data_IF_996523109632
#
_entry.id   IF_996523109632
#
_cell.length_a   1.000
_cell.length_b   1.000
_cell.length_c   1.000
_cell.angle_alpha   90.00
_cell.angle_beta   90.00
_cell.angle_gamma   90.00
#
_symmetry.space_group_name_H-M   'P 1'
#
loop_
_entity.id
_entity.type
_entity.pdbx_description
1 polymer ?
#
# COMPACT_ATOMS: atom_id res chain seq x y z
N UNK A 1 -2.20 -13.61 -12.33
CA UNK A 1 -0.57 -13.85 -13.27
C UNK A 1 0.24 -12.92 -12.00
N UNK A 2 0.48 -13.04 -11.05
CA UNK A 2 1.19 -11.64 -10.10
C UNK A 2 2.90 -11.35 -10.76
N UNK A 3 3.33 -10.46 -10.80
CA UNK A 3 4.81 -10.22 -11.97
C UNK A 3 5.63 -9.74 -10.95
N UNK A 4 5.40 -9.46 -9.31
CA UNK A 4 5.98 -9.93 -8.15
C UNK A 4 5.27 -10.89 -7.49
N UNK A 5 6.45 -11.55 -6.75
CA UNK A 5 5.53 -12.46 -5.75
C UNK A 5 5.39 -11.83 -4.60
N UNK A 6 3.96 -12.16 -3.93
CA UNK A 6 3.54 -11.32 -2.50
C UNK A 6 4.26 -12.38 -1.87
N UNK A 7 4.84 -10.97 -0.47
CA UNK A 7 5.15 -11.94 0.41
C UNK A 7 4.32 -12.47 1.49
N UNK A 8 4.18 -13.73 1.95
CA UNK A 8 3.54 -14.12 2.29
C UNK A 8 3.78 -13.98 4.18
N UNK A 9 3.06 -13.63 4.97
CA UNK A 9 3.16 -13.13 6.79
C UNK A 9 3.84 -14.28 6.79
N UNK A 10 3.39 -15.72 6.53
CA UNK A 10 4.22 -17.07 7.30
C UNK A 10 6.16 -17.01 7.21
N UNK A 11 5.87 -16.17 6.07
CA UNK A 11 7.07 -16.52 5.75
C UNK A 11 8.00 -15.14 5.74
N UNK A 12 7.77 -14.42 6.18
CA UNK A 12 8.10 -12.72 6.66
C UNK A 12 9.12 -12.48 7.86
N UNK A 13 9.99 -11.63 8.41
CA UNK A 13 10.89 -11.96 9.28
C UNK A 13 10.71 -10.63 10.04
N UNK A 14 11.16 -10.66 11.40
CA UNK A 14 11.26 -9.21 11.63
C UNK A 14 10.45 -8.04 11.46
N UNK A 15 10.67 -6.57 11.28
CA UNK A 15 9.96 -5.86 10.99
C UNK A 15 8.89 -5.92 10.15
N UNK A 16 8.99 -6.66 9.22
CA UNK A 16 8.22 -6.46 7.54
C UNK A 16 6.83 -7.66 8.17
N UNK A 17 7.05 -8.68 9.09
CA UNK A 17 6.28 -9.65 9.99
C UNK A 17 5.62 -8.68 10.46
N UNK A 18 5.59 -8.14 11.51
CA UNK A 18 5.67 -6.90 12.59
C UNK A 18 4.39 -6.25 11.69
N UNK A 19 4.37 -5.50 10.98
CA UNK A 19 4.01 -4.63 10.00
C UNK A 19 2.89 -5.51 8.74
N UNK A 20 3.09 -6.22 8.81
CA UNK A 20 1.95 -7.11 7.58
C UNK A 20 0.85 -7.90 9.02
N UNK A 21 1.08 -8.06 10.18
CA UNK A 21 0.50 -8.52 11.05
C UNK A 21 -0.65 -7.42 11.80
N UNK A 22 0.35 -6.08 11.69
CA UNK A 22 -0.76 -4.99 12.10
C UNK A 22 -1.58 -4.54 11.13
N UNK A 23 -1.01 -4.49 9.46
CA UNK A 23 -2.31 -4.53 8.53
C UNK A 23 -3.45 -5.22 8.85
N UNK A 24 -3.16 -6.31 9.14
CA UNK A 24 -4.33 -7.69 9.29
C UNK A 24 -5.44 -7.53 10.48
N UNK A 25 -4.68 -7.05 11.51
CA UNK A 25 -5.09 -5.96 12.87
C UNK A 25 -5.91 -5.55 12.65
N UNK A 26 -5.74 -4.55 11.70
CA UNK A 26 -6.31 -3.03 11.55
C UNK A 26 -7.65 -3.49 10.43
N UNK A 27 -7.65 -4.04 9.62
CA UNK A 27 -7.86 -3.90 8.13
C UNK A 27 -8.93 -5.44 8.17
N UNK A 28 -8.24 -6.44 9.14
CA UNK A 28 -9.22 -7.51 8.97
C UNK A 28 -8.04 -8.86 7.56
N UNK A 29 -7.74 -8.31 6.72
CA UNK A 29 -7.05 -9.13 6.12
C UNK A 29 -5.49 -8.06 5.55
N UNK A 30 -4.60 -8.64 4.69
CA UNK A 30 -3.52 -8.39 4.25
C UNK A 30 -3.92 -7.53 2.44
N UNK A 31 -3.90 -6.69 1.67
CA UNK A 31 -3.88 -6.07 0.86
C UNK A 31 -3.27 -6.43 -0.12
N UNK A 32 -3.31 -7.00 -1.28
CA UNK A 32 -2.04 -7.08 -1.95
C UNK A 32 -1.13 -6.43 -2.77
N UNK A 33 -1.17 -5.37 -2.57
CA UNK A 33 -0.16 -4.27 -2.98
C UNK A 33 0.42 -4.21 -1.73
N UNK A 34 0.08 -4.53 -0.19
CA UNK A 34 1.01 -4.26 0.70
C UNK A 34 1.95 -5.25 1.07
N UNK A 35 1.38 -6.69 0.48
CA UNK A 35 2.02 -8.14 0.61
C UNK A 35 3.26 -7.92 -0.25
N UNK A 36 2.99 -7.21 -1.70
CA UNK A 36 3.79 -7.00 -2.49
C UNK A 36 4.97 -6.58 -2.03
N UNK A 37 4.88 -4.83 -1.19
CA UNK A 37 5.73 -4.00 -0.78
C UNK A 37 6.39 -4.48 0.30
N UNK A 38 5.60 -5.62 1.07
CA UNK A 38 6.41 -6.53 1.86
C UNK A 38 7.89 -6.61 1.04
N UNK A 39 8.02 -6.92 -0.17
CA UNK A 39 9.40 -7.58 -0.69
C UNK A 39 10.69 -6.81 0.15
N UNK A 40 10.66 -5.56 0.19
CA UNK A 40 11.34 -4.06 0.37
C UNK A 40 10.98 -3.30 1.74
N UNK A 41 10.96 -3.70 2.87
CA UNK A 41 11.06 -2.80 4.20
C UNK A 41 10.98 -1.44 3.82
N UNK A 42 12.04 -1.03 2.86
CA UNK A 42 11.41 0.57 2.33
C UNK A 42 9.94 0.98 1.82
N UNK A 43 9.96 -0.06 0.79
CA UNK A 43 8.39 -0.10 -0.26
C UNK A 43 7.29 0.22 1.03
N UNK A 44 7.26 -1.03 1.66
CA UNK A 44 6.45 -1.53 2.52
C UNK A 44 5.89 -0.06 3.38
N UNK A 45 7.31 0.54 4.43
CA UNK A 45 7.08 1.71 4.84
C UNK A 45 6.34 3.27 3.91
N UNK A 46 7.19 2.90 2.47
CA UNK A 46 6.49 4.31 2.33
C UNK A 46 5.20 4.14 1.86
N UNK A 47 4.12 2.92 1.53
CA UNK A 47 3.69 2.88 1.03
C UNK A 47 2.34 3.28 2.49
N UNK A 48 2.93 2.70 3.85
CA UNK A 48 1.91 3.42 4.86
C UNK A 48 1.84 5.19 5.54
N UNK A 49 3.37 5.68 4.87
CA UNK A 49 3.35 7.00 4.82
C UNK A 49 2.68 7.36 4.35
N UNK A 50 2.27 6.99 2.49
CA UNK A 50 1.24 7.90 1.69
C UNK A 50 -0.19 7.40 2.73
N UNK A 51 -0.31 6.53 3.23
CA UNK A 51 -1.55 6.09 3.30
C UNK A 51 -1.98 7.34 4.62
N UNK A 52 -0.89 7.09 5.53
CA UNK A 52 -1.06 8.67 6.50
C UNK A 52 -1.24 9.71 5.92
N UNK A 53 -0.60 9.87 5.07
CA UNK A 53 -0.68 11.23 4.71
C UNK A 53 -1.87 11.68 3.76
N UNK A 54 -2.72 10.24 3.14
CA UNK A 54 -3.88 10.11 2.58
C UNK A 54 -4.77 10.80 3.59
N UNK A 55 -4.86 10.19 4.96
CA UNK A 55 -5.76 10.38 5.76
C UNK A 55 -5.54 12.34 6.26
N UNK A 56 -4.17 12.52 6.23
CA UNK A 56 -3.57 13.96 6.35
C UNK A 56 -4.19 14.73 5.39
N UNK A 57 -4.12 14.30 4.19
CA UNK A 57 -4.12 15.35 3.44
C UNK A 57 -2.70 16.14 3.03
N UNK A 58 -2.01 15.62 3.30
CA UNK A 58 -0.28 16.16 3.01
C UNK A 58 0.80 14.79 3.60
N UNK A 59 1.69 14.86 2.60
CA UNK A 59 2.79 13.92 2.84
C UNK A 59 3.63 14.59 3.74
N UNK A 60 4.36 14.08 4.78
CA UNK A 60 5.23 15.08 6.11
C UNK A 60 6.70 14.58 5.09
N UNK A 61 7.66 15.50 5.34
CA UNK A 61 8.59 16.02 4.73
C UNK A 61 9.76 14.40 5.29
N UNK A 62 9.36 13.86 6.27
CA UNK A 62 10.95 12.66 7.20
C UNK A 62 9.97 11.38 6.43
N UNK A 63 8.53 11.34 5.70
CA UNK A 63 8.79 10.57 4.78
C UNK A 63 9.36 10.50 3.37
N UNK A 64 9.32 11.48 2.66
CA UNK A 64 10.32 11.51 1.63
C UNK A 64 11.60 11.28 2.09
N UNK A 65 12.23 11.83 3.30
CA UNK A 65 13.94 11.58 3.44
C UNK A 65 13.84 9.84 3.93
N UNK A 66 13.08 9.51 4.71
CA UNK A 66 13.09 8.16 5.04
C UNK A 66 13.04 6.63 3.59
N UNK A 67 11.95 7.52 2.37
CA UNK A 67 12.07 6.95 1.30
C UNK A 67 13.67 6.84 0.38
N UNK A 68 13.87 8.15 0.46
CA UNK A 68 15.42 8.23 -0.02
C UNK A 68 16.72 7.64 0.85
N UNK A 69 16.25 7.77 1.72
CA UNK A 69 17.46 6.91 3.54
C UNK A 69 17.05 5.07 2.86
N UNK A 70 16.36 5.08 2.23
CA UNK A 70 16.49 3.61 1.91
C UNK A 70 16.30 3.15 0.48
N UNK A 71 17.32 4.31 -0.18
CA UNK A 71 17.63 3.99 -1.69
C UNK A 71 16.52 4.52 -2.63
N UNK A 72 15.46 4.55 -2.63
CA UNK A 72 14.64 5.22 -3.49
C UNK A 72 15.39 6.57 -4.33
N UNK A 73 14.99 6.57 -5.61
CA UNK A 73 15.27 7.59 -6.17
C UNK A 73 14.14 8.74 -6.28
N UNK A 74 14.61 9.87 -6.35
CA UNK A 74 13.37 10.66 -6.25
C UNK A 74 12.11 10.53 -7.64
N UNK A 75 12.71 10.49 -8.58
CA UNK A 75 11.57 9.36 -9.64
C UNK A 75 11.03 8.55 -9.09
N UNK A 76 11.30 7.38 -8.53
CA UNK A 76 10.82 6.34 -8.05
C UNK A 76 9.38 6.87 -7.13
N UNK A 77 9.74 8.13 -6.52
CA UNK A 77 8.97 8.51 -5.16
C UNK A 77 7.68 8.97 -6.01
N UNK A 78 7.94 9.77 -6.82
CA UNK A 78 7.10 10.41 -7.69
C UNK A 78 6.29 10.02 -8.58
N UNK A 79 6.44 8.77 -9.00
CA UNK A 79 5.73 7.51 -9.56
C UNK A 79 5.15 6.61 -8.93
N UNK A 80 5.47 6.74 -7.65
CA UNK A 80 4.32 6.14 -6.77
C UNK A 80 3.56 6.87 -6.24
N UNK A 81 3.74 8.05 -5.70
CA UNK A 81 2.91 9.23 -5.31
C UNK A 81 1.85 9.08 -6.67
N UNK A 82 1.99 8.88 -7.81
CA UNK A 82 1.67 9.39 -8.72
C UNK A 82 0.45 8.49 -9.13
N UNK A 83 0.58 7.39 -8.92
CA UNK A 83 -0.19 5.34 -9.24
C UNK A 83 -1.06 5.55 -8.39
N UNK A 84 -0.87 6.37 -6.76
CA UNK A 84 -1.42 6.55 -5.47
C UNK A 84 -2.61 7.39 -5.91
N UNK A 85 -2.74 8.69 -6.70
CA UNK A 85 -3.44 9.65 -6.54
C UNK A 85 -3.98 8.80 -8.13
N UNK A 86 -3.84 8.36 -8.93
CA UNK A 86 -4.17 7.63 -10.29
C UNK A 86 -5.29 6.86 -9.53
N UNK A 87 -5.25 5.99 -8.72
CA UNK A 87 -5.93 5.04 -8.05
C UNK A 87 -7.29 5.37 -7.56
N UNK A 88 -6.63 6.43 -6.21
CA UNK A 88 -7.69 7.60 -5.63
C UNK A 88 -8.56 8.21 -6.39
N UNK A 89 -7.96 8.83 -7.59
CA UNK A 89 -8.98 9.53 -8.66
C UNK A 89 -10.06 8.15 -9.11
N UNK A 90 -9.74 6.49 -9.53
CA UNK A 90 -10.61 6.10 -10.33
C UNK A 90 -11.72 5.62 -8.92
N UNK A 91 -11.23 5.78 -7.31
CA UNK A 91 -12.34 5.08 -6.72
C UNK A 91 -13.11 6.59 -6.25
N UNK A 92 -12.40 7.72 -6.62
CA UNK A 92 -13.83 8.83 -5.85
C UNK A 92 -14.80 8.72 -7.27
N UNK A 93 -14.30 8.91 -8.09
CA UNK A 93 -15.52 8.94 -9.53
C UNK A 93 -16.61 7.91 -9.11
N UNK A 94 -15.47 6.91 -8.98
CA UNK A 94 -16.59 5.10 -8.95
C UNK A 94 -17.49 5.31 -7.28
N UNK A 95 -16.92 6.24 -6.30
CA UNK A 95 -18.06 6.56 -5.21
C UNK A 95 -19.22 7.64 -5.43
N UNK A 96 -18.82 8.64 -6.29
CA UNK A 96 -19.96 9.52 -6.89
C UNK A 96 -20.69 9.07 -7.87
N UNK A 97 -20.24 8.44 -8.68
CA UNK A 97 -20.96 7.69 -10.00
C UNK A 97 -21.79 6.49 -9.31
N UNK A 98 -21.41 6.10 -7.97
CA UNK A 98 -22.24 4.73 -7.30
C UNK A 98 -21.71 3.37 -7.98
N UNK A 99 -21.14 3.35 -8.74
CA UNK A 99 -20.84 2.38 -9.47
C UNK A 99 -20.79 1.26 -9.17
N UNK A 100 -21.67 -0.13 -9.52
CA UNK A 100 -21.25 -1.39 -8.96
C UNK A 100 -19.73 -1.96 -9.13
N UNK A 101 -19.42 -2.79 -8.32
CA UNK A 101 -17.93 -3.51 -8.03
C UNK A 101 -18.33 -4.34 -9.06
N UNK A 102 -17.16 -4.24 -10.02
CA UNK A 102 -17.36 -5.40 -11.50
C UNK A 102 -16.51 -6.30 -11.13
N UNK A 103 -15.53 -5.93 -10.22
CA UNK A 103 -14.39 -7.12 -10.00
C UNK A 103 -14.97 -8.36 -9.02
N UNK A 104 -14.18 -9.23 -9.11
CA UNK A 104 -14.79 -10.29 -8.29
C UNK A 104 -15.10 -10.01 -6.59
N UNK A 105 -15.67 -10.13 -6.26
CA UNK A 105 -15.71 -9.75 -4.47
C UNK A 105 -15.04 -10.65 -3.83
N UNK A 106 -14.14 -10.35 -2.95
CA UNK A 106 -13.60 -11.35 -1.82
C UNK A 106 -14.67 -11.57 -0.88
N UNK A 107 -15.50 -12.81 -1.43
CA UNK A 107 -16.40 -13.20 -0.26
C UNK A 107 -15.71 -14.14 1.01
N UNK A 108 -15.62 -13.58 2.32
CA UNK A 108 -15.08 -14.04 3.21
C UNK A 108 -16.33 -15.28 3.65
N UNK A 109 -16.08 -16.43 3.42
CA UNK A 109 -16.97 -17.54 4.18
C UNK A 109 -16.72 -17.61 5.85
N UNK A 110 -17.61 -16.62 6.39
CA UNK A 110 -17.57 -17.15 7.71
C UNK A 110 -18.18 -17.75 8.33
#
# INVERSE_FOLDING_TARGET
MQLIEAVKKEEAEGVVKESLEAIESDLGFIPNGMAVAANSQASLKMMFAIDKALEQGELPDNQLETARKSGLSDSVIIEIISNVISAMYGNYINHVAKTDIDWPLCRMDL
#
